data_IF_139888757557
#
_entry.id   IF_139888757557
#
_cell.length_a   1.000
_cell.length_b   1.000
_cell.length_c   1.000
_cell.angle_alpha   90.00
_cell.angle_beta   90.00
_cell.angle_gamma   90.00
#
_symmetry.space_group_name_H-M   'P 1'
#
loop_
_entity.id
_entity.type
_entity.pdbx_description
1 polymer ?
#
# COMPACT_ATOMS: atom_id res chain seq x y z
N UNK A 1 27.74 40.58 -60.61
CA UNK A 1 27.98 41.94 -59.87
C UNK A 1 27.66 41.13 -58.63
N UNK A 2 29.19 40.91 -57.71
CA UNK A 2 29.40 42.02 -56.92
C UNK A 2 28.96 41.73 -55.43
N UNK A 3 30.01 40.34 -54.65
CA UNK A 3 30.58 40.70 -53.87
C UNK A 3 29.76 41.45 -52.29
N UNK A 4 30.07 40.79 -51.61
CA UNK A 4 30.88 41.11 -50.13
C UNK A 4 30.68 40.30 -48.88
N UNK A 5 31.72 39.64 -48.23
CA UNK A 5 32.17 39.42 -47.33
C UNK A 5 32.19 40.06 -46.32
N UNK A 6 32.00 39.23 -44.83
CA UNK A 6 32.47 40.01 -44.00
C UNK A 6 32.22 39.31 -42.79
N UNK A 7 32.63 38.28 -42.09
CA UNK A 7 34.06 37.81 -40.95
C UNK A 7 33.57 38.30 -39.77
N UNK A 8 33.12 37.08 -38.91
CA UNK A 8 33.68 36.69 -37.63
C UNK A 8 33.74 37.46 -36.60
N UNK A 9 32.91 36.91 -35.64
CA UNK A 9 33.75 37.05 -33.74
C UNK A 9 33.55 35.70 -33.40
N UNK A 10 34.36 34.96 -32.57
CA UNK A 10 33.82 33.65 -32.18
C UNK A 10 33.61 33.88 -30.31
N UNK A 11 32.72 33.72 -30.07
CA UNK A 11 32.21 33.43 -28.85
C UNK A 11 32.45 31.92 -28.48
N UNK A 12 33.37 31.33 -27.95
CA UNK A 12 33.59 30.22 -27.00
C UNK A 12 32.47 30.18 -26.13
N UNK A 13 31.86 29.28 -26.45
CA UNK A 13 30.68 28.59 -25.02
C UNK A 13 31.67 27.52 -24.78
N UNK A 14 32.31 27.57 -23.11
CA UNK A 14 32.56 26.90 -22.39
C UNK A 14 30.97 25.86 -22.23
N UNK A 15 31.97 24.72 -22.37
CA UNK A 15 31.43 23.60 -22.18
C UNK A 15 32.16 23.19 -20.78
N UNK A 16 30.65 23.37 -19.69
CA UNK A 16 30.39 23.21 -18.60
C UNK A 16 30.83 21.70 -18.45
N UNK A 17 31.69 21.24 -17.34
CA UNK A 17 32.20 19.90 -17.20
C UNK A 17 30.84 19.12 -16.92
N UNK A 18 30.03 18.23 -17.34
CA UNK A 18 28.96 17.41 -17.10
C UNK A 18 29.71 15.79 -15.92
N UNK A 19 29.31 17.00 -15.07
CA UNK A 19 29.32 16.16 -13.26
C UNK A 19 28.91 16.77 -12.73
N UNK A 20 27.12 16.11 -12.05
CA UNK A 20 26.51 16.43 -11.15
C UNK A 20 24.66 16.58 -11.37
N UNK A 21 24.28 16.68 -12.58
CA UNK A 21 23.29 17.00 -12.97
C UNK A 21 22.33 15.83 -13.46
N UNK A 22 22.72 14.28 -13.50
CA UNK A 22 22.56 12.73 -13.85
C UNK A 22 21.70 12.24 -12.51
N UNK A 23 21.75 12.38 -11.57
CA UNK A 23 20.61 11.85 -10.64
C UNK A 23 19.48 11.78 -9.88
N UNK A 24 18.73 12.82 -10.63
CA UNK A 24 17.84 13.82 -10.45
C UNK A 24 16.57 13.42 -11.48
N UNK A 25 17.08 12.39 -12.73
CA UNK A 25 16.01 12.63 -13.43
C UNK A 25 15.43 11.41 -14.12
N UNK A 26 15.62 10.26 -12.99
CA UNK A 26 15.26 8.95 -13.70
C UNK A 26 13.60 8.55 -13.85
N UNK A 27 12.84 9.33 -14.26
CA UNK A 27 11.09 9.10 -14.15
C UNK A 27 10.60 10.47 -15.35
N UNK A 28 10.99 10.61 -15.69
CA UNK A 28 10.37 12.35 -16.80
C UNK A 28 10.09 12.00 -18.36
N UNK A 29 10.68 10.69 -18.75
CA UNK A 29 10.49 10.78 -20.08
C UNK A 29 9.30 10.26 -21.02
N UNK A 30 7.84 9.25 -20.24
CA UNK A 30 7.17 8.79 -20.86
C UNK A 30 5.41 9.30 -20.41
N UNK A 31 5.49 10.36 -19.12
CA UNK A 31 4.09 10.61 -19.37
C UNK A 31 3.53 11.94 -19.58
N UNK A 32 3.08 12.17 -20.77
CA UNK A 32 2.59 13.64 -20.79
C UNK A 32 1.64 13.46 -20.21
N UNK A 33 1.98 14.96 -19.38
CA UNK A 33 1.20 15.16 -17.70
C UNK A 33 0.67 16.17 -18.30
N UNK A 34 -0.70 15.86 -18.45
CA UNK A 34 -1.65 17.06 -18.73
C UNK A 34 -1.76 17.83 -17.32
N UNK A 35 -1.39 18.67 -17.33
CA UNK A 35 -1.47 19.70 -16.52
C UNK A 35 -3.45 20.26 -15.49
N UNK A 36 -2.50 19.70 -14.08
CA UNK A 36 -3.93 19.68 -13.46
C UNK A 36 -4.89 20.89 -13.45
N UNK A 37 -5.86 21.09 -13.76
CA UNK A 37 -6.99 21.71 -13.67
C UNK A 37 -6.82 22.33 -11.91
N UNK A 38 -6.74 21.53 -11.16
CA UNK A 38 -6.64 22.69 -9.77
C UNK A 38 -4.95 21.91 -9.22
N UNK A 39 -4.20 22.82 -9.11
CA UNK A 39 -2.73 22.36 -8.48
C UNK A 39 -3.01 22.21 -7.11
N UNK A 40 -1.81 22.09 -6.77
CA UNK A 40 -1.46 21.66 -5.31
C UNK A 40 -2.32 22.41 -4.00
N UNK A 41 -1.60 23.59 -4.45
CA UNK A 41 -2.58 24.22 -3.18
C UNK A 41 -4.05 25.36 -3.70
N UNK A 42 -4.88 24.90 -4.85
CA UNK A 42 -6.19 25.36 -5.24
C UNK A 42 -6.56 25.14 -4.73
N UNK A 43 -7.94 25.71 -3.94
CA UNK A 43 -8.95 25.52 -3.31
C UNK A 43 -10.26 25.12 -4.13
N UNK A 44 -10.38 24.28 -4.61
CA UNK A 44 -12.03 24.19 -5.41
C UNK A 44 -12.96 24.39 -4.97
N UNK A 45 -14.52 24.78 -5.39
CA UNK A 45 -15.50 25.19 -5.07
C UNK A 45 -16.16 24.21 -3.95
N UNK A 46 -16.15 24.19 -2.90
CA UNK A 46 -16.77 23.23 -1.83
C UNK A 46 -17.66 22.20 -2.05
N UNK A 47 -18.73 22.37 -2.75
CA UNK A 47 -19.15 21.44 -3.42
C UNK A 47 -18.58 19.98 -4.17
N UNK A 48 -17.89 20.75 -5.04
CA UNK A 48 -16.90 19.64 -6.14
C UNK A 48 -15.44 19.52 -5.18
N UNK A 49 -15.34 20.44 -3.87
CA UNK A 49 -14.05 19.69 -3.16
C UNK A 49 -14.62 18.84 -2.06
N UNK A 50 -15.82 18.54 -1.57
CA UNK A 50 -16.43 17.39 -1.25
C UNK A 50 -16.75 16.13 -2.23
N UNK A 51 -17.40 16.79 -3.20
CA UNK A 51 -17.23 15.49 -4.41
C UNK A 51 -16.31 15.00 -4.74
N UNK A 52 -14.92 15.44 -4.71
CA UNK A 52 -14.00 14.72 -5.57
C UNK A 52 -13.19 14.58 -4.04
N UNK A 53 -13.02 14.89 -2.77
CA UNK A 53 -12.93 14.09 -1.51
C UNK A 53 -13.36 12.91 -1.74
N UNK A 54 -15.07 12.87 -1.60
CA UNK A 54 -15.62 11.77 -1.67
C UNK A 54 -14.68 10.24 -2.53
N UNK A 55 -14.79 10.80 -3.85
CA UNK A 55 -14.23 10.02 -4.80
C UNK A 55 -12.78 9.24 -4.05
N UNK A 56 -12.06 9.58 -3.36
CA UNK A 56 -10.91 9.95 -2.58
C UNK A 56 -11.10 8.46 -2.05
N UNK A 57 -12.51 8.67 -0.76
CA UNK A 57 -12.48 7.77 0.09
C UNK A 57 -13.08 6.31 -0.50
N UNK A 58 -13.35 6.36 -1.95
CA UNK A 58 -14.23 5.25 -2.56
C UNK A 58 -13.76 4.36 -3.13
N UNK A 59 -12.35 5.08 -3.32
CA UNK A 59 -10.63 4.04 -4.07
C UNK A 59 -10.27 3.22 -2.36
N UNK A 60 -10.32 3.82 -1.79
CA UNK A 60 -9.76 2.99 -0.40
C UNK A 60 -10.31 1.86 0.16
N UNK A 61 -10.38 0.87 -0.35
CA UNK A 61 -11.01 -0.43 0.50
C UNK A 61 -10.68 -0.98 1.16
N UNK A 62 -8.97 -1.09 1.84
CA UNK A 62 -7.30 -2.13 2.17
C UNK A 62 -7.62 -1.81 3.57
N UNK A 63 -8.92 -0.44 4.29
CA UNK A 63 -8.86 -0.22 5.68
C UNK A 63 -10.07 -0.71 6.04
N UNK A 64 -11.04 -1.55 5.49
CA UNK A 64 -11.61 -2.30 5.74
C UNK A 64 -11.62 -3.55 5.56
N UNK A 65 -10.50 -4.69 4.91
CA UNK A 65 -10.49 -5.40 4.22
C UNK A 65 -8.93 -6.10 5.27
N UNK A 66 -7.88 -5.31 5.54
CA UNK A 66 -6.67 -5.69 5.62
C UNK A 66 -6.95 -6.11 7.48
N UNK A 67 -7.68 -5.09 8.75
CA UNK A 67 -8.15 -5.47 9.36
C UNK A 67 -8.35 -7.03 10.09
N UNK A 68 -9.44 -7.35 8.98
CA UNK A 68 -9.85 -8.77 8.87
C UNK A 68 -8.93 -10.02 8.81
N UNK A 69 -8.15 -9.78 7.58
CA UNK A 69 -6.69 -10.56 7.41
C UNK A 69 -5.91 -10.84 8.70
N UNK A 70 -5.78 -9.79 9.51
CA UNK A 70 -4.95 -9.72 10.78
C UNK A 70 -5.97 -10.69 11.51
N UNK A 71 -7.36 -9.80 12.06
CA UNK A 71 -7.94 -10.64 12.98
C UNK A 71 -8.26 -12.31 12.59
N UNK A 72 -8.16 -12.30 11.53
CA UNK A 72 -8.13 -14.12 11.31
C UNK A 72 -7.20 -14.64 11.29
N UNK A 73 -5.91 -14.17 11.12
CA UNK A 73 -5.06 -14.73 11.37
C UNK A 73 -4.54 -15.08 13.00
N UNK A 74 -4.72 -14.00 13.79
CA UNK A 74 -4.84 -14.08 15.21
C UNK A 74 -6.16 -14.73 16.06
N UNK A 75 -6.81 -14.66 15.52
CA UNK A 75 -8.11 -15.67 15.95
C UNK A 75 -9.23 -14.67 17.04
N UNK A 76 -9.04 -13.17 16.33
CA UNK A 76 -10.06 -12.07 16.90
C UNK A 76 -11.15 -12.32 16.79
N UNK A 77 -12.52 -11.53 17.32
CA UNK A 77 -13.85 -11.92 17.01
C UNK A 77 -13.92 -10.59 16.09
N UNK A 78 -15.42 -11.08 15.65
CA UNK A 78 -15.70 -10.01 14.40
C UNK A 78 -16.16 -8.68 15.73
N UNK A 79 -16.22 -8.58 16.69
CA UNK A 79 -16.41 -7.46 17.27
C UNK A 79 -14.86 -6.69 17.23
N UNK A 80 -13.70 -7.11 17.67
CA UNK A 80 -12.34 -6.90 17.93
C UNK A 80 -11.76 -6.68 16.09
N UNK A 81 -12.55 -7.47 15.07
CA UNK A 81 -12.12 -6.53 13.65
C UNK A 81 -12.89 -5.36 13.45
N UNK A 82 -14.08 -5.61 13.74
CA UNK A 82 -14.71 -4.02 13.64
C UNK A 82 -14.23 -2.96 14.26
N UNK A 83 -13.85 -3.17 15.77
CA UNK A 83 -13.15 -2.02 16.48
C UNK A 83 -11.73 -1.75 15.62
N UNK A 84 -10.91 -2.77 15.00
CA UNK A 84 -9.69 -2.60 14.07
C UNK A 84 -10.06 -1.66 13.02
N UNK A 85 -11.04 -1.84 12.36
CA UNK A 85 -11.92 -1.06 11.03
C UNK A 85 -11.99 0.19 11.68
N UNK A 86 -12.62 0.61 12.28
CA UNK A 86 -12.73 1.70 12.82
C UNK A 86 -11.45 2.76 12.99
N UNK A 87 -10.41 1.88 14.03
CA UNK A 87 -9.18 2.26 14.53
C UNK A 87 -8.49 2.95 13.30
N UNK A 88 -8.47 1.66 12.07
CA UNK A 88 -7.67 2.24 10.96
C UNK A 88 -8.17 3.48 9.96
N UNK A 89 -9.61 3.60 10.13
CA UNK A 89 -10.21 4.83 9.58
C UNK A 89 -9.85 6.14 10.08
N UNK A 90 -9.93 6.02 11.35
CA UNK A 90 -9.53 7.37 12.28
C UNK A 90 -8.16 7.41 11.52
N UNK A 91 -7.04 6.47 12.13
CA UNK A 91 -5.62 6.71 12.12
C UNK A 91 -6.05 7.42 10.60
N UNK A 92 -5.95 6.79 9.39
CA UNK A 92 -5.75 7.05 8.07
C UNK A 92 -6.61 8.19 7.66
N UNK A 93 -7.51 9.13 8.28
CA UNK A 93 -8.11 10.49 8.66
C UNK A 93 -6.86 10.98 9.00
N UNK A 94 -6.36 10.94 10.61
CA UNK A 94 -5.16 11.85 10.88
C UNK A 94 -4.06 11.70 10.14
N UNK A 95 -3.77 10.75 10.21
CA UNK A 95 -2.17 10.99 9.29
C UNK A 95 -2.32 11.60 7.78
N UNK A 96 -3.74 10.78 7.19
CA UNK A 96 -3.55 11.75 5.63
C UNK A 96 -3.49 13.50 5.98
N UNK A 97 -4.44 13.83 6.91
CA UNK A 97 -4.52 15.17 7.67
C UNK A 97 -3.48 15.59 7.33
N UNK A 98 -2.64 15.28 8.28
CA UNK A 98 -1.05 15.79 9.02
C UNK A 98 -0.01 15.34 8.04
N UNK A 99 -0.11 14.75 6.64
CA UNK A 99 0.37 14.18 5.44
C UNK A 99 0.52 15.56 5.03
N UNK A 100 -0.91 15.48 3.94
CA UNK A 100 -1.24 16.61 3.75
C UNK A 100 -0.59 18.09 4.06
N UNK A 101 -0.83 18.18 5.27
CA UNK A 101 -0.77 19.68 6.19
C UNK A 101 0.67 20.10 6.81
N UNK A 102 1.16 19.00 7.14
CA UNK A 102 2.69 19.13 7.67
C UNK A 102 4.00 18.44 7.04
N UNK A 103 3.31 16.93 6.79
CA UNK A 103 4.49 16.37 6.41
C UNK A 103 5.07 16.34 5.23
N UNK A 104 4.79 15.78 3.84
CA UNK A 104 5.31 15.86 2.38
C UNK A 104 4.29 16.87 1.80
N UNK A 105 3.01 17.41 2.38
CA UNK A 105 2.20 18.14 1.36
C UNK A 105 1.97 18.09 -0.05
N UNK A 106 2.04 16.84 -0.17
CA UNK A 106 1.14 16.18 -1.56
C UNK A 106 -0.33 15.57 -1.41
N UNK A 107 -1.00 15.44 -2.14
CA UNK A 107 -2.47 15.45 -2.50
C UNK A 107 -2.58 13.93 -2.28
N UNK A 108 -1.92 13.30 -1.07
CA UNK A 108 -1.37 11.76 -1.15
C UNK A 108 -2.50 11.34 0.40
N UNK A 109 -3.32 10.22 -0.23
CA UNK A 109 -4.21 9.32 1.10
C UNK A 109 -3.20 8.53 1.84
N UNK A 110 -3.20 8.19 2.83
CA UNK A 110 -2.10 6.91 3.82
C UNK A 110 -3.06 6.03 4.46
N UNK A 111 -3.22 4.56 4.40
CA UNK A 111 -4.01 3.52 4.72
C UNK A 111 -3.55 2.56 5.22
N UNK A 112 -4.08 1.69 6.07
CA UNK A 112 -3.53 0.23 6.02
C UNK A 112 -2.39 -0.42 5.07
N UNK A 113 -1.12 -0.42 5.38
CA UNK A 113 -0.16 -1.49 4.68
C UNK A 113 -0.13 -2.81 4.37
N UNK A 114 -0.38 -3.00 3.12
CA UNK A 114 -0.45 -4.43 2.66
C UNK A 114 0.41 -5.68 2.79
N UNK A 115 1.45 -4.78 3.07
CA UNK A 115 2.95 -5.42 3.08
C UNK A 115 3.10 -5.58 4.51
N UNK A 116 2.91 -4.36 5.43
CA UNK A 116 3.11 -4.87 6.66
C UNK A 116 2.02 -5.63 7.43
N UNK A 117 1.24 -5.47 6.95
CA UNK A 117 -0.04 -6.43 7.43
C UNK A 117 -0.05 -8.05 7.24
N UNK A 118 0.64 -8.24 5.86
CA UNK A 118 1.11 -9.59 5.63
C UNK A 118 2.19 -10.15 6.81
N UNK A 119 2.90 -8.87 6.82
CA UNK A 119 3.91 -9.49 8.16
C UNK A 119 3.90 -9.42 9.39
N UNK A 120 2.71 -8.59 9.74
CA UNK A 120 1.99 -8.82 10.78
C UNK A 120 1.00 -10.16 11.27
N UNK A 121 0.19 -10.49 10.49
CA UNK A 121 -0.48 -11.59 10.09
C UNK A 121 0.40 -12.54 10.28
N UNK A 122 1.34 -13.36 9.75
CA UNK A 122 2.24 -13.90 9.82
C UNK A 122 3.40 -13.92 10.99
N UNK A 123 3.01 -12.89 11.92
CA UNK A 123 3.86 -13.12 13.40
C UNK A 123 3.22 -13.12 14.19
N UNK A 124 1.76 -12.99 13.57
CA UNK A 124 0.61 -12.70 14.96
C UNK A 124 0.44 -14.57 15.08
N UNK A 125 0.02 -14.95 13.59
CA UNK A 125 -0.29 -16.61 13.55
C UNK A 125 0.93 -17.66 14.01
N UNK A 126 2.41 -16.85 13.92
CA UNK A 126 3.61 -17.89 14.48
C UNK A 126 4.09 -17.65 16.06
N UNK A 127 3.74 -16.27 16.78
CA UNK A 127 3.79 -15.96 17.93
C UNK A 127 3.13 -15.39 18.83
N UNK A 128 1.52 -15.18 18.48
CA UNK A 128 0.91 -14.93 19.05
C UNK A 128 0.55 -13.42 18.41
N UNK A 129 -0.71 -12.61 19.12
CA UNK A 129 -0.83 -11.11 19.26
C UNK A 129 -0.09 -10.12 19.29
N UNK A 130 0.45 -10.60 21.01
CA UNK A 130 1.48 -9.67 21.84
C UNK A 130 2.39 -9.23 20.80
N UNK A 131 3.12 -10.32 20.25
CA UNK A 131 4.56 -10.42 19.98
C UNK A 131 4.07 -9.38 18.14
N UNK A 132 2.79 -9.73 17.86
CA UNK A 132 2.40 -8.82 16.68
C UNK A 132 2.26 -7.51 16.76
N UNK A 133 1.71 -6.92 17.70
CA UNK A 133 1.39 -5.58 18.05
C UNK A 133 2.68 -4.80 18.49
N UNK A 134 3.58 -5.63 19.79
CA UNK A 134 5.07 -5.18 19.67
C UNK A 134 5.78 -4.60 18.19
N UNK A 135 6.05 -5.62 17.56
CA UNK A 135 6.84 -5.43 16.48
C UNK A 135 5.94 -4.16 15.44
N UNK A 136 4.64 -4.11 15.38
CA UNK A 136 4.23 -3.48 14.59
C UNK A 136 4.15 -2.05 15.46
N UNK A 137 4.45 -1.89 16.20
CA UNK A 137 4.72 -0.02 17.22
C UNK A 137 6.34 -0.05 16.98
N UNK A 138 7.25 -0.56 17.21
CA UNK A 138 8.69 -0.80 16.87
C UNK A 138 9.16 -0.56 15.89
N UNK A 139 8.03 -0.76 14.56
CA UNK A 139 8.72 -1.20 12.68
C UNK A 139 8.22 0.53 13.19
N UNK A 140 7.09 0.78 13.32
CA UNK A 140 6.70 2.17 13.36
C UNK A 140 7.07 3.38 13.69
N UNK A 141 7.97 2.87 15.40
CA UNK A 141 9.30 4.40 15.60
C UNK A 141 10.45 4.29 14.66
N UNK A 142 10.93 2.72 14.49
CA UNK A 142 12.19 2.59 14.05
C UNK A 142 11.84 3.62 12.29
N UNK A 143 10.38 3.11 11.62
CA UNK A 143 10.55 4.14 10.14
C UNK A 143 10.48 5.30 10.88
N UNK A 144 9.59 5.71 11.55
CA UNK A 144 9.83 7.64 11.90
C UNK A 144 11.14 7.78 12.01
N UNK A 145 12.28 7.38 12.86
CA UNK A 145 13.81 7.70 12.90
C UNK A 145 14.24 7.52 11.65
N UNK A 146 14.31 6.48 10.79
CA UNK A 146 14.50 6.88 9.58
C UNK A 146 14.27 7.81 8.25
N UNK A 147 12.73 8.35 8.09
CA UNK A 147 12.31 9.29 7.75
C UNK A 147 13.14 10.95 8.04
N UNK A 148 13.38 10.79 9.67
CA UNK A 148 13.68 11.90 9.88
C UNK A 148 15.36 11.77 10.02
N UNK A 149 15.86 10.94 9.91
CA UNK A 149 17.68 10.68 9.87
C UNK A 149 18.14 11.30 8.16
N UNK A 150 17.09 11.28 7.38
CA UNK A 150 17.42 11.60 6.12
C UNK A 150 17.93 10.44 5.35
N UNK A 151 18.25 9.04 6.00
CA UNK A 151 18.89 7.93 5.49
C UNK A 151 18.47 7.71 4.11
N UNK A 152 17.21 7.87 3.56
CA UNK A 152 15.99 7.35 3.21
C UNK A 152 16.76 7.67 1.34
N UNK A 153 17.37 8.97 1.23
CA UNK A 153 18.56 8.67 0.09
C UNK A 153 18.99 7.99 -0.45
N UNK A 154 19.87 7.51 1.05
CA UNK A 154 20.99 6.37 0.34
C UNK A 154 20.36 5.23 0.49
N UNK A 155 19.48 5.14 1.16
CA UNK A 155 18.78 3.40 0.83
C UNK A 155 17.94 3.43 -0.37
N UNK A 156 17.07 4.32 -0.97
CA UNK A 156 16.78 4.29 -2.17
C UNK A 156 17.78 3.73 -3.44
N UNK A 157 18.89 3.75 -3.65
CA UNK A 157 19.48 3.32 -4.08
C UNK A 157 19.93 1.76 -4.53
N UNK A 158 19.40 0.66 -3.42
CA UNK A 158 18.82 -1.04 -3.15
C UNK A 158 17.60 -0.82 -3.69
N UNK A 159 16.60 -0.23 -3.46
CA UNK A 159 15.07 -0.08 -4.17
C UNK A 159 15.35 0.13 -5.69
N UNK A 160 15.69 -0.20 -6.34
CA UNK A 160 15.42 0.54 -7.55
C UNK A 160 13.97 0.21 -8.25
N UNK A 161 13.27 0.77 -8.92
CA UNK A 161 11.30 0.36 -9.23
C UNK A 161 11.61 -1.22 -9.68
N UNK A 162 12.31 -1.89 -10.11
CA UNK A 162 12.31 -3.40 -10.74
C UNK A 162 11.88 -3.82 -9.43
N UNK A 163 12.56 -3.77 -7.97
CA UNK A 163 12.83 -4.55 -6.72
C UNK A 163 11.50 -4.38 -5.95
N UNK A 164 11.22 -3.06 -6.10
CA UNK A 164 9.57 -2.40 -5.70
C UNK A 164 8.64 -3.42 -6.13
N UNK A 165 8.89 -3.42 -7.01
CA UNK A 165 7.83 -4.16 -8.57
C UNK A 165 7.81 -5.88 -7.91
N UNK A 166 8.50 -6.13 -8.06
CA UNK A 166 8.87 -7.91 -7.11
C UNK A 166 7.92 -7.95 -5.81
N UNK A 167 8.34 -6.65 -4.83
CA UNK A 167 7.63 -6.55 -3.69
C UNK A 167 6.25 -6.52 -3.79
N UNK A 168 5.94 -5.86 -4.68
CA UNK A 168 4.58 -5.26 -5.32
C UNK A 168 3.64 -6.68 -5.41
N UNK A 169 4.22 -7.07 -6.80
CA UNK A 169 3.66 -8.39 -7.15
C UNK A 169 3.78 -9.16 -6.05
N UNK A 170 4.83 -9.82 -5.12
CA UNK A 170 4.55 -10.67 -4.52
C UNK A 170 3.16 -10.60 -3.71
N UNK A 171 3.30 -9.13 -2.88
CA UNK A 171 2.26 -8.83 -2.16
C UNK A 171 0.32 -9.48 -2.91
N UNK A 172 0.41 -8.75 -4.07
CA UNK A 172 -1.00 -8.92 -4.88
C UNK A 172 -1.11 -10.69 -4.21
N UNK A 173 -0.07 -11.44 -5.20
CA UNK A 173 -0.27 -12.54 -5.26
C UNK A 173 -0.44 -13.47 -3.35
N UNK A 174 0.21 -12.73 -2.74
CA UNK A 174 0.35 -13.69 -1.27
C UNK A 174 -0.81 -13.06 -1.08
N UNK A 175 -2.12 -12.15 -0.92
CA UNK A 175 -2.88 -11.86 -0.60
C UNK A 175 -4.11 -12.54 -1.55
N UNK A 176 -3.68 -12.54 -2.62
CA UNK A 176 -4.53 -13.25 -3.71
C UNK A 176 -5.13 -14.86 -3.08
N UNK A 177 -4.23 -15.57 -2.15
CA UNK A 177 -4.51 -16.77 -1.37
C UNK A 177 -5.09 -16.32 -0.28
N UNK A 178 -4.83 -15.33 0.51
CA UNK A 178 -6.36 -14.96 1.46
C UNK A 178 -7.74 -15.03 1.14
N UNK A 179 -7.26 -14.34 0.26
CA UNK A 179 -8.78 -13.94 -0.58
C UNK A 179 -9.49 -14.96 -1.01
N UNK A 180 -8.99 -16.13 -1.84
CA UNK A 180 -9.00 -17.62 -2.37
C UNK A 180 -9.69 -18.33 -1.15
N UNK A 181 -8.66 -18.46 -0.13
CA UNK A 181 -9.66 -18.71 1.03
C UNK A 181 -10.63 -18.69 1.73
N UNK A 182 -10.98 -17.08 1.75
CA UNK A 182 -11.89 -16.63 2.16
C UNK A 182 -13.57 -16.85 0.82
N UNK A 183 -13.36 -16.67 -0.20
CA UNK A 183 -13.94 -17.03 -1.31
C UNK A 183 -14.54 -18.63 -1.25
N UNK A 184 -13.75 -19.76 -0.20
CA UNK A 184 -14.15 -20.75 -0.92
C UNK A 184 -14.52 -21.18 0.78
N UNK A 185 -14.68 -20.17 1.75
CA UNK A 185 -15.10 -20.47 3.11
C UNK A 185 -16.20 -21.19 3.32
N UNK A 186 -16.89 -20.96 2.41
CA UNK A 186 -18.15 -21.20 3.00
C UNK A 186 -18.76 -21.75 0.82
N UNK A 187 -18.89 -22.83 0.65
CA UNK A 187 -18.76 -22.93 -0.78
C UNK A 187 -20.35 -23.68 -1.22
N UNK A 188 -21.28 -23.11 -0.51
CA UNK A 188 -22.52 -23.26 -0.79
C UNK A 188 -22.74 -22.32 -2.11
N UNK A 189 -23.85 -23.10 -2.76
CA UNK A 189 -24.11 -22.58 -4.53
C UNK A 189 -24.58 -20.84 -4.25
N UNK A 190 -25.35 -20.41 -3.11
CA UNK A 190 -25.87 -19.21 -2.70
C UNK A 190 -24.93 -17.80 -2.32
N UNK A 191 -23.59 -18.75 -1.95
CA UNK A 191 -23.11 -17.90 -1.35
C UNK A 191 -21.77 -17.47 -2.49
N UNK A 192 -21.13 -18.66 -3.61
CA UNK A 192 -20.59 -18.61 -4.55
C UNK A 192 -21.37 -17.81 -5.67
N UNK A 193 -22.62 -17.60 -5.82
CA UNK A 193 -23.65 -17.21 -6.45
C UNK A 193 -23.23 -15.27 -5.93
N UNK A 194 -23.46 -15.22 -5.30
CA UNK A 194 -23.60 -14.18 -4.93
C UNK A 194 -22.41 -13.35 -4.54
N UNK A 195 -20.49 -14.33 -4.25
CA UNK A 195 -19.62 -13.97 -4.65
C UNK A 195 -18.87 -13.23 -6.32
N UNK A 196 -19.91 -14.35 -7.17
CA UNK A 196 -19.71 -14.14 -8.65
C UNK A 196 -20.52 -12.70 -8.69
N UNK A 197 -21.41 -12.78 -8.43
CA UNK A 197 -22.35 -11.32 -8.72
C UNK A 197 -21.53 -10.25 -8.11
N UNK A 198 -20.65 -10.18 -6.89
CA UNK A 198 -19.88 -9.10 -6.38
C UNK A 198 -18.73 -8.78 -8.11
N UNK A 199 -18.35 -9.70 -8.30
CA UNK A 199 -17.44 -9.69 -9.16
C UNK A 199 -17.57 -8.56 -10.40
N UNK A 200 -18.76 -9.36 -10.73
CA UNK A 200 -19.38 -9.06 -12.01
C UNK A 200 -20.61 -7.78 -11.98
N UNK A 201 -20.27 -7.31 -10.80
CA UNK A 201 -20.85 -5.43 -10.58
C UNK A 201 -19.93 -4.80 -10.27
N UNK A 202 -18.67 -4.90 -9.91
CA UNK A 202 -17.39 -4.19 -10.24
C UNK A 202 -17.12 -4.07 -11.67
N UNK A 203 -16.65 -4.91 -12.27
CA UNK A 203 -17.25 -4.66 -13.62
C UNK A 203 -17.82 -4.45 -14.49
N UNK A 204 -19.22 -4.45 -13.86
CA UNK A 204 -20.47 -3.69 -14.69
C UNK A 204 -20.32 -2.16 -14.05
N UNK A 205 -20.13 -1.77 -12.94
CA UNK A 205 -20.06 -0.45 -12.37
C UNK A 205 -18.81 0.46 -12.94
N UNK A 206 -17.82 -0.42 -12.86
CA UNK A 206 -16.69 0.23 -13.80
C UNK A 206 -16.87 0.53 -15.35
N UNK A 207 -17.43 -0.59 -16.00
CA UNK A 207 -17.33 -0.62 -17.75
C UNK A 207 -18.49 0.71 -17.72
N UNK A 208 -20.03 0.79 -17.05
CA UNK A 208 -21.22 1.70 -17.20
C UNK A 208 -20.24 2.74 -16.77
N UNK A 209 -20.10 2.89 -15.87
CA UNK A 209 -19.20 4.41 -14.97
C UNK A 209 -18.80 5.02 -15.76
N UNK A 210 -17.56 4.05 -16.75
CA UNK A 210 -16.64 4.62 -18.12
C UNK A 210 -17.91 5.50 -18.85
N UNK A 211 -18.81 4.87 -19.75
CA UNK A 211 -19.29 4.76 -20.97
C UNK A 211 -20.05 6.37 -20.38
N UNK A 212 -21.03 6.12 -19.28
CA UNK A 212 -21.53 7.06 -19.20
C UNK A 212 -20.80 8.43 -18.47
N UNK A 213 -19.55 8.04 -18.48
CA UNK A 213 -18.94 9.50 -17.77
C UNK A 213 -19.18 9.83 -16.29
N UNK A 214 -19.65 8.57 -15.48
CA UNK A 214 -19.90 8.45 -14.04
C UNK A 214 -19.11 7.87 -13.39
N UNK A 215 -17.58 9.02 -13.55
CA UNK A 215 -16.12 8.67 -12.81
C UNK A 215 -16.85 8.59 -11.52
N UNK A 216 -17.32 8.49 -10.48
CA UNK A 216 -18.04 8.08 -8.76
C UNK A 216 -18.13 6.90 -8.91
N UNK A 217 -19.36 6.42 -10.06
CA UNK A 217 -19.74 5.07 -10.09
C UNK A 217 -18.28 4.32 -10.16
N UNK A 218 -17.45 4.34 -11.11
CA UNK A 218 -16.26 3.65 -11.76
C UNK A 218 -15.55 3.47 -10.82
N UNK A 219 -15.15 4.88 -10.02
CA UNK A 219 -13.76 4.80 -9.16
C UNK A 219 -14.55 3.81 -7.91
N UNK A 220 -15.50 4.29 -7.60
CA UNK A 220 -16.38 3.87 -5.91
C UNK A 220 -17.01 2.27 -6.32
N UNK A 221 -17.00 1.94 -7.73
CA UNK A 221 -17.38 0.54 -7.94
C UNK A 221 -16.99 -1.00 -7.26
N UNK A 222 -16.00 -1.22 -6.57
CA UNK A 222 -15.68 -1.83 -5.51
C UNK A 222 -16.54 -2.00 -4.32
N UNK A 223 -16.47 -0.95 -3.12
CA UNK A 223 -17.02 -0.63 -2.42
C UNK A 223 -18.44 -0.49 -2.55
N UNK A 224 -19.02 -0.06 -3.88
CA UNK A 224 -20.31 -0.66 -4.30
C UNK A 224 -20.96 -1.60 -4.42
N UNK A 225 -19.99 -2.46 -4.87
CA UNK A 225 -20.07 -3.70 -5.10
C UNK A 225 -20.30 -4.55 -3.60
N UNK A 226 -19.64 -4.23 -2.78
CA UNK A 226 -19.54 -4.56 -1.29
C UNK A 226 -20.82 -4.61 -0.51
N UNK A 227 -21.29 -3.26 -0.86
CA UNK A 227 -22.66 -2.56 -0.46
C UNK A 227 -23.72 -3.23 -0.71
N UNK A 228 -23.68 -3.34 -1.99
CA UNK A 228 -24.66 -3.70 -2.84
C UNK A 228 -24.52 -5.24 -2.84
N UNK A 229 -24.17 -6.29 -3.05
CA UNK A 229 -24.05 -7.46 -3.13
C UNK A 229 -23.87 -8.05 -1.68
N UNK A 230 -22.41 -7.19 -1.12
CA UNK A 230 -22.49 -7.86 0.16
C UNK A 230 -23.57 -7.67 1.52
N UNK A 231 -23.83 -6.46 1.44
CA UNK A 231 -24.95 -5.99 2.54
C UNK A 231 -26.20 -6.20 1.81
N UNK A 232 -26.89 -5.78 0.93
CA UNK A 232 -28.02 -6.04 0.14
C UNK A 232 -28.20 -7.43 -0.09
N UNK A 233 -27.17 -7.96 -0.88
CA UNK A 233 -28.16 -9.63 -1.37
C UNK A 233 -27.86 -10.16 -0.58
N UNK A 234 -27.09 -10.59 0.29
CA UNK A 234 -27.29 -11.16 1.76
C UNK A 234 -28.01 -11.38 2.70
N UNK A 235 -28.63 -10.01 2.92
CA UNK A 235 -30.11 -9.05 3.72
C UNK A 235 -31.00 -10.32 2.35
N UNK A 236 -31.01 -10.24 1.17
CA UNK A 236 -31.92 -10.68 0.58
C UNK A 236 -32.13 -12.07 0.84
N UNK A 237 -31.22 -12.45 0.79
CA UNK A 237 -30.94 -14.20 1.00
C UNK A 237 -31.38 -14.52 2.10
N UNK A 238 -31.21 -13.86 3.29
CA UNK A 238 -31.85 -14.20 4.72
C UNK A 238 -30.32 -14.52 5.31
N UNK A 239 -29.03 -14.47 4.80
CA UNK A 239 -27.69 -14.11 5.46
C UNK A 239 -27.47 -13.44 6.14
N UNK A 240 -27.85 -12.29 6.39
CA UNK A 240 -27.10 -10.87 6.80
C UNK A 240 -27.77 -11.06 8.31
N UNK A 241 -26.79 -11.28 9.52
CA UNK A 241 -26.89 -10.88 11.13
C UNK A 241 -26.95 -9.27 11.22
N UNK A 242 -27.78 -8.57 11.55
CA UNK A 242 -27.92 -7.24 12.29
C UNK A 242 -27.93 -7.06 13.12
N UNK A 243 -27.73 -7.86 13.86
CA UNK A 243 -27.33 -7.41 15.38
C UNK A 243 -26.21 -6.80 16.02
N UNK A 244 -25.49 -7.09 15.77
CA UNK A 244 -24.29 -6.73 15.80
C UNK A 244 -24.02 -4.67 15.76
N UNK A 245 -24.96 -4.93 14.47
CA UNK A 245 -24.63 -3.47 13.53
C UNK A 245 -26.01 -2.47 14.60
N UNK A 246 -26.95 -3.59 14.89
CA UNK A 246 -27.89 -2.89 16.02
C UNK A 246 -27.48 -2.58 17.28
N UNK A 247 -26.43 -3.12 18.10
CA UNK A 247 -25.73 -2.75 19.41
C UNK A 247 -24.67 -1.87 19.10
N UNK A 248 -24.12 -1.49 17.93
CA UNK A 248 -23.08 -1.22 17.73
C UNK A 248 -23.79 0.83 17.66
N UNK A 249 -22.90 1.48 19.25
CA UNK A 249 -23.14 3.02 18.75
C UNK A 249 -22.75 3.77 17.68
N UNK A 250 -23.36 4.61 17.84
CA UNK A 250 -23.24 5.79 16.20
C UNK A 250 -21.76 6.44 15.96
N UNK A 251 -21.68 6.65 17.43
CA UNK A 251 -20.54 7.40 17.89
C UNK A 251 -19.31 6.66 18.62
N UNK A 252 -18.31 6.32 18.49
CA UNK A 252 -17.14 5.75 19.51
C UNK A 252 -15.78 5.94 18.90
N UNK A 253 -15.02 6.53 20.23
CA UNK A 253 -13.45 6.35 19.72
C UNK A 253 -12.99 5.23 19.90
N UNK A 254 -11.92 4.62 19.31
CA UNK A 254 -10.64 3.88 19.57
C UNK A 254 -10.61 3.56 20.89
N UNK A 255 -10.23 2.46 21.73
CA UNK A 255 -10.05 2.35 23.17
C UNK A 255 -8.53 2.46 22.83
N UNK A 256 -7.80 3.65 23.87
CA UNK A 256 -6.48 3.02 23.97
C UNK A 256 -5.80 2.05 24.69
N UNK A 257 -4.51 1.23 24.27
CA UNK A 257 -4.56 -0.19 24.58
C UNK A 257 -5.53 -0.97 24.18
N UNK A 258 -6.52 -0.91 23.73
CA UNK A 258 -7.56 -2.10 23.21
C UNK A 258 -6.85 -3.53 22.93
N UNK A 259 -5.68 -3.85 22.94
CA UNK A 259 -5.04 -4.76 22.59
C UNK A 259 -3.82 -4.69 23.16
N UNK A 260 -4.44 -4.53 24.80
CA UNK A 260 -2.70 -4.11 25.18
C UNK A 260 -1.90 -3.06 24.73
N UNK A 261 -0.66 -2.81 25.53
CA UNK A 261 0.20 -2.03 24.91
C UNK A 261 1.74 -2.33 25.25
N UNK A 262 2.99 -1.21 25.02
CA UNK A 262 4.32 -2.05 25.32
C UNK A 262 4.43 -2.34 26.52
N UNK A 263 3.69 -1.74 27.71
CA UNK A 263 4.17 -2.46 29.07
C UNK A 263 2.80 -3.04 29.86
N UNK A 264 2.16 -3.00 28.77
CA UNK A 264 0.83 -3.98 29.30
C UNK A 264 0.18 -4.97 28.63
N UNK A 265 1.21 -6.56 28.71
CA UNK A 265 0.96 -7.22 28.20
C UNK A 265 1.29 -7.68 26.55
N UNK A 266 1.95 -6.75 25.70
CA UNK A 266 3.13 -7.16 24.98
C UNK A 266 4.16 -7.64 24.74
N UNK A 267 4.67 -8.24 24.21
CA UNK A 267 5.77 -9.14 24.16
C UNK A 267 6.53 -8.54 23.18
N UNK A 268 7.76 -8.96 23.32
CA UNK A 268 9.26 -8.31 22.36
C UNK A 268 9.93 -9.83 22.23
N UNK A 269 9.49 -10.09 20.70
CA UNK A 269 9.93 -11.50 20.37
C UNK A 269 10.54 -10.94 18.89
N UNK A 270 11.97 -11.17 19.32
CA UNK A 270 12.87 -10.34 18.48
C UNK A 270 13.24 -10.78 16.98
N UNK A 271 12.36 -11.93 16.57
CA UNK A 271 11.79 -12.67 15.23
C UNK A 271 10.65 -11.70 14.52
N UNK A 272 9.73 -11.76 15.28
CA UNK A 272 8.74 -11.00 14.83
C UNK A 272 9.37 -9.44 14.82
N UNK A 273 9.98 -8.75 15.20
CA UNK A 273 9.91 -7.91 15.04
C UNK A 273 11.05 -7.42 14.21
N UNK A 274 12.08 -7.99 13.67
CA UNK A 274 12.77 -8.51 12.62
C UNK A 274 12.09 -8.29 11.33
N UNK A 275 11.12 -9.61 11.34
CA UNK A 275 10.30 -9.71 10.00
C UNK A 275 9.43 -8.96 9.93
N UNK A 276 8.73 -8.00 10.98
CA UNK A 276 7.82 -7.06 10.67
C UNK A 276 8.79 -5.81 10.21
N UNK A 277 9.48 -5.67 10.57
CA UNK A 277 10.81 -4.55 9.89
C UNK A 277 11.07 -4.69 8.82
N UNK A 278 11.04 -6.41 8.54
CA UNK A 278 11.60 -6.29 7.03
C UNK A 278 10.28 -5.53 5.80
N UNK A 279 9.39 -6.07 6.57
CA UNK A 279 7.60 -5.61 6.21
C UNK A 279 7.75 -4.23 5.75
N UNK A 280 7.89 -3.27 6.68
CA UNK A 280 8.62 -1.68 6.62
C UNK A 280 9.22 -1.52 5.79
N UNK A 281 10.53 -2.21 5.76
CA UNK A 281 11.24 -1.73 3.89
C UNK A 281 10.76 -2.25 2.98
N UNK A 282 9.73 -2.85 2.85
CA UNK A 282 8.71 -2.56 1.68
C UNK A 282 7.66 -2.01 1.30
N UNK A 283 7.26 -1.16 2.68
CA UNK A 283 6.07 -0.20 2.55
C UNK A 283 7.07 0.74 2.73
N UNK A 284 7.87 1.06 2.98
CA UNK A 284 8.57 2.27 2.94
C UNK A 284 8.98 2.55 1.21
N UNK A 285 9.29 1.17 0.36
CA UNK A 285 9.64 0.88 -0.75
C UNK A 285 8.07 1.82 -1.54
N UNK A 286 7.05 1.14 -1.56
CA UNK A 286 5.93 1.58 -1.99
C UNK A 286 5.66 2.86 -1.97
N UNK A 287 5.80 3.28 -0.87
CA UNK A 287 5.71 4.85 -0.77
C UNK A 287 6.54 5.88 -0.94
N UNK A 288 7.95 5.57 -0.94
CA UNK A 288 8.66 5.87 -1.84
C UNK A 288 8.20 6.01 -3.91
N UNK A 289 7.42 5.05 -4.13
CA UNK A 289 7.37 5.47 -5.87
C UNK A 289 5.96 6.12 -5.68
N UNK A 290 4.97 5.82 -4.76
CA UNK A 290 3.83 6.70 -4.91
C UNK A 290 3.78 8.21 -4.37
N UNK A 291 4.84 8.44 -3.68
CA UNK A 291 5.53 10.00 -3.89
C UNK A 291 5.66 10.84 -4.94
N UNK A 292 6.65 9.49 -5.64
CA UNK A 292 6.98 10.29 -7.07
C UNK A 292 5.98 10.34 -8.19
N UNK A 293 5.31 9.26 -7.99
CA UNK A 293 3.99 8.71 -9.15
C UNK A 293 3.28 10.23 -8.54
N UNK A 294 2.56 10.83 -7.45
CA UNK A 294 1.58 11.62 -7.02
C UNK A 294 2.35 12.91 -7.27
N UNK A 295 3.47 13.31 -7.37
CA UNK A 295 4.42 14.95 -8.31
C UNK A 295 4.28 14.72 -9.74
N UNK A 296 4.14 13.74 -10.13
CA UNK A 296 4.21 13.77 -11.75
C UNK A 296 2.68 13.88 -11.69
N UNK A 297 1.80 13.36 -11.24
CA UNK A 297 0.55 13.62 -11.76
C UNK A 297 0.05 15.01 -11.35
N UNK A 298 0.71 15.27 -10.39
CA UNK A 298 0.59 16.83 -9.73
C UNK A 298 1.72 18.01 -10.69
N UNK A 299 2.19 17.45 -11.55
CA UNK A 299 2.70 18.38 -12.13
C UNK A 299 4.34 18.94 -11.94
N UNK A 300 4.55 18.85 -10.58
CA UNK A 300 5.61 18.82 -9.38
C UNK A 300 6.79 18.52 -9.71
N UNK A 301 8.16 18.55 -8.90
CA UNK A 301 8.97 18.05 -8.99
C UNK A 301 9.26 17.28 -7.31
N UNK A 302 9.76 15.59 -7.65
CA UNK A 302 10.05 14.92 -6.36
C UNK A 302 11.24 15.65 -6.32
N UNK A 303 10.99 15.60 -4.69
CA UNK A 303 12.15 15.97 -3.68
C UNK A 303 12.57 15.44 -2.72
N UNK A 304 13.69 15.08 -2.01
CA UNK A 304 13.74 14.28 -1.40
C UNK A 304 13.10 14.44 0.64
N UNK A 305 12.55 15.93 0.36
CA UNK A 305 11.87 16.06 1.08
C UNK A 305 10.15 15.78 1.23
N UNK A 306 10.04 15.97 0.44
CA UNK A 306 8.52 15.00 0.03
C UNK A 306 8.72 13.43 0.49
N UNK A 307 10.21 12.80 0.29
CA UNK A 307 10.08 11.44 0.69
C UNK A 307 10.42 11.18 2.45
N UNK A 308 11.47 12.19 2.97
CA UNK A 308 11.49 12.47 4.13
C UNK A 308 10.06 12.37 5.11
N UNK A 309 10.04 13.48 4.91
CA UNK A 309 8.80 13.87 5.75
C UNK A 309 7.62 13.24 5.30
N UNK A 310 7.35 12.82 4.46
CA UNK A 310 6.19 11.46 4.43
C UNK A 310 6.18 9.68 4.73
N UNK A 311 7.01 9.78 4.88
CA UNK A 311 7.72 8.35 5.75
C UNK A 311 7.63 8.57 7.03
N UNK A 312 8.34 9.91 8.04
CA UNK A 312 8.01 10.40 8.69
C UNK A 312 6.90 10.43 9.67
N UNK A 313 5.48 11.25 8.79
CA UNK A 313 4.28 11.03 9.44
C UNK A 313 3.68 9.31 9.18
N UNK A 314 4.31 9.12 8.35
CA UNK A 314 3.78 7.13 7.73
C UNK A 314 4.28 6.49 9.41
N UNK A 315 5.89 6.88 9.57
CA UNK A 315 6.27 6.20 10.80
C UNK A 315 5.72 6.33 12.38
N UNK A 316 5.11 7.64 12.60
CA UNK A 316 4.19 8.16 13.32
C UNK A 316 3.04 7.44 13.39
N UNK A 317 2.38 7.61 12.42
CA UNK A 317 1.35 6.37 12.50
C UNK A 317 1.40 5.24 12.60
N UNK A 318 2.05 4.89 11.77
CA UNK A 318 2.69 3.19 12.15
C UNK A 318 2.70 3.16 13.82
N UNK A 319 3.26 3.74 14.19
CA UNK A 319 3.46 3.83 15.52
C UNK A 319 2.09 3.64 16.56
N UNK A 320 1.73 5.06 16.67
CA UNK A 320 0.27 5.14 17.29
C UNK A 320 -0.50 4.11 16.84
N UNK A 321 -0.76 3.84 15.74
CA UNK A 321 -1.85 2.27 15.07
C UNK A 321 -2.22 1.65 16.13
N UNK A 322 -1.11 0.74 16.33
CA UNK A 322 -1.27 -0.52 17.26
C UNK A 322 -1.62 -0.26 18.64
N UNK A 323 -1.26 1.17 19.26
CA UNK A 323 -1.72 1.57 20.56
C UNK A 323 -3.18 1.63 20.62
N UNK A 324 -3.98 1.84 19.75
CA UNK A 324 -5.48 1.79 19.21
C UNK A 324 -5.97 0.63 18.96
N UNK A 325 -5.07 -0.41 18.24
CA UNK A 325 -5.64 -1.40 17.70
C UNK A 325 -5.70 -1.20 16.21
N UNK A 326 -4.78 0.18 15.36
CA UNK A 326 -5.13 0.01 14.19
C UNK A 326 -3.46 -0.69 13.41
N UNK A 327 -3.62 -1.14 11.99
CA UNK A 327 -2.47 -0.71 11.48
C UNK A 327 -1.80 -0.39 11.10
N UNK A 328 -0.48 -0.37 11.10
CA UNK A 328 0.59 0.46 9.97
C UNK A 328 0.27 1.38 8.69
N UNK A 329 0.57 2.40 8.36
CA UNK A 329 0.18 2.96 7.50
C UNK A 329 1.28 3.12 6.64
N UNK A 330 0.41 3.20 4.91
CA UNK A 330 1.51 3.62 4.18
C UNK A 330 0.24 4.04 3.12
N UNK A 331 1.41 5.02 1.85
CA UNK A 331 0.43 5.75 0.91
C UNK A 331 -0.20 5.11 0.16
N UNK A 332 -1.27 5.08 -0.85
CA UNK A 332 -2.44 4.84 -1.90
C UNK A 332 -2.01 4.91 -3.22
N UNK A 333 -1.58 3.94 -4.24
CA UNK A 333 -1.48 4.19 -5.08
C UNK A 333 -2.34 4.10 -6.19
N UNK A 334 -3.58 3.95 -5.76
CA UNK A 334 -5.14 4.11 -6.03
C UNK A 334 -5.88 5.54 -6.52
N UNK A 335 -5.19 6.27 -5.55
CA UNK A 335 -5.00 7.71 -5.22
C UNK A 335 -4.78 8.28 -6.42
N UNK A 336 -3.60 8.19 -6.93
CA UNK A 336 -2.91 8.47 -7.46
C UNK A 336 -3.98 8.51 -9.42
N UNK A 337 -4.37 7.37 -9.29
CA UNK A 337 -5.21 7.14 -10.26
C UNK A 337 -6.55 8.40 -10.58
N UNK A 338 -7.04 8.24 -9.47
CA UNK A 338 -8.00 9.36 -9.00
C UNK A 338 -8.01 10.86 -9.14
N UNK A 339 -6.32 11.66 -9.00
CA UNK A 339 -5.52 12.28 -9.34
C UNK A 339 -5.91 12.83 -10.99
N UNK A 340 -4.85 11.74 -11.05
CA UNK A 340 -4.60 11.31 -12.97
C UNK A 340 -5.96 11.84 -13.53
N UNK A 341 -7.43 10.95 -13.17
CA UNK A 341 -8.29 10.79 -13.83
C UNK A 341 -9.22 12.47 -13.70
N UNK A 342 -9.56 12.77 -12.67
CA UNK A 342 -9.94 14.12 -12.48
C UNK A 342 -8.97 15.06 -12.59
N UNK A 343 -7.53 15.06 -12.69
CA UNK A 343 -6.78 16.47 -13.33
C UNK A 343 -7.02 17.38 -11.59
N UNK A 344 -7.14 16.92 -10.38
CA UNK A 344 -7.42 17.72 -9.45
C UNK A 344 -6.00 16.82 -7.99
N UNK A 345 -5.03 18.01 -8.37
CA UNK A 345 -4.17 17.44 -7.44
C UNK A 345 -4.25 18.58 -6.13
N UNK A 346 -5.06 18.94 -5.69
CA UNK A 346 -5.66 20.15 -4.52
C UNK A 346 -5.50 18.88 -3.20
N UNK A 347 -4.79 19.65 -2.36
CA UNK A 347 -4.41 19.43 -1.12
C UNK A 347 -5.60 19.11 -0.59
N UNK A 348 -6.24 20.34 -0.23
CA UNK A 348 -7.27 20.36 0.23
C UNK A 348 -8.62 19.77 -0.07
N UNK A 349 -8.42 19.10 -0.90
CA UNK A 349 -9.48 17.74 -1.56
C UNK A 349 -9.28 16.97 -0.49
N UNK A 350 -7.45 16.39 -0.36
CA UNK A 350 -7.01 15.50 0.30
C UNK A 350 -7.54 15.49 1.78
N UNK A 351 -7.23 16.60 2.52
CA UNK A 351 -7.69 17.27 3.78
C UNK A 351 -9.27 16.89 3.89
N UNK A 352 -10.42 17.51 3.47
CA UNK A 352 -11.21 17.20 3.17
C UNK A 352 -11.94 15.48 3.28
N UNK A 353 -11.46 14.70 2.24
CA UNK A 353 -11.18 13.21 2.23
C UNK A 353 -10.80 12.87 3.54
N UNK A 354 -9.64 13.14 4.22
CA UNK A 354 -9.36 12.80 5.46
C UNK A 354 -10.34 13.27 6.44
N UNK A 355 -10.73 13.92 6.93
CA UNK A 355 -11.84 14.58 7.42
C UNK A 355 -13.05 13.45 7.40
N UNK A 356 -13.34 13.12 6.24
CA UNK A 356 -14.42 12.13 6.01
C UNK A 356 -14.23 10.48 6.27
N UNK A 357 -13.21 10.25 6.05
CA UNK A 357 -12.35 8.92 6.74
C UNK A 357 -12.25 8.84 8.40
N UNK A 358 -12.04 9.91 8.93
CA UNK A 358 -11.99 10.54 10.24
C UNK A 358 -13.74 9.91 10.71
N UNK A 359 -14.23 10.97 10.24
CA UNK A 359 -16.13 10.40 10.49
C UNK A 359 -16.02 8.83 10.33
N UNK A 360 -15.76 8.41 8.78
CA UNK A 360 -16.33 6.69 9.04
C UNK A 360 -15.66 6.25 10.13
N UNK A 361 -14.37 6.35 10.52
CA UNK A 361 -13.76 5.77 11.77
C UNK A 361 -14.47 5.66 12.90
N UNK A 362 -14.97 6.83 13.26
CA UNK A 362 -15.91 7.68 14.26
C UNK A 362 -17.32 7.01 14.68
N UNK A 363 -17.69 6.10 13.30
CA UNK A 363 -18.71 5.12 13.92
C UNK A 363 -18.76 4.03 13.65
N UNK A 364 -18.38 3.56 15.02
CA UNK A 364 -18.88 1.65 15.02
C UNK A 364 -19.62 1.16 14.63
N UNK A 365 -20.84 1.65 13.72
CA UNK A 365 -21.73 0.75 13.03
C UNK A 365 -21.15 0.79 11.59
N UNK A 366 -19.90 1.50 10.73
CA UNK A 366 -19.69 1.26 9.62
C UNK A 366 -18.67 -0.05 9.89
N UNK A 367 -17.59 -0.23 10.85
CA UNK A 367 -17.12 -1.12 11.39
C UNK A 367 -17.81 -2.66 11.11
N UNK A 368 -19.05 -2.38 11.83
CA UNK A 368 -19.66 -3.47 12.63
C UNK A 368 -20.74 -3.92 10.60
N UNK A 369 -20.83 -2.81 9.95
CA UNK A 369 -21.86 -3.23 9.19
C UNK A 369 -21.01 -4.31 7.77
N UNK A 370 -19.63 -3.45 7.81
CA UNK A 370 -18.75 -4.63 7.07
C UNK A 370 -18.59 -5.95 7.53
N UNK A 371 -18.00 -6.34 8.67
CA UNK A 371 -18.30 -7.80 9.18
C UNK A 371 -19.19 -8.29 8.79
N UNK A 372 -20.62 -7.45 8.78
CA UNK A 372 -21.56 -8.88 8.25
C UNK A 372 -21.49 -8.79 6.66
N UNK A 373 -21.10 -8.86 6.30
CA UNK A 373 -20.68 -9.15 4.81
C UNK A 373 -20.11 -10.53 4.88
N UNK A 374 -20.74 -11.77 4.23
CA UNK A 374 -20.20 -12.69 4.05
C UNK A 374 -18.63 -12.84 3.58
N UNK A 375 -17.93 -13.56 4.04
CA UNK A 375 -16.28 -14.14 3.64
C UNK A 375 -16.49 -14.12 2.33
N UNK A 376 -17.28 -15.23 1.99
CA UNK A 376 -16.64 -15.37 0.20
C UNK A 376 -17.41 -14.21 -0.72
N UNK A 377 -17.82 -13.38 -0.54
CA UNK A 377 -18.38 -11.93 -0.69
C UNK A 377 -17.44 -10.74 -0.87
N UNK A 378 -16.65 -10.97 0.45
CA UNK A 378 -15.38 -9.97 0.90
C UNK A 378 -14.12 -11.03 -0.09
N UNK A 379 -13.89 -12.09 -0.09
CA UNK A 379 -13.12 -12.90 -0.82
C UNK A 379 -12.59 -12.48 -2.49
N UNK A 380 -14.57 -12.58 -2.76
CA UNK A 380 -13.84 -12.15 -4.38
C UNK A 380 -13.43 -10.98 -4.71
N UNK A 381 -14.05 -10.11 -3.80
CA UNK A 381 -14.06 -8.49 -4.52
C UNK A 381 -12.28 -8.11 -4.15
N UNK A 382 -12.19 -8.84 -2.91
CA UNK A 382 -10.44 -8.91 -2.42
C UNK A 382 -9.30 -9.46 -3.88
N UNK A 383 -10.03 -10.31 -4.33
CA UNK A 383 -9.08 -10.66 -5.16
C UNK A 383 -8.88 -10.08 -6.80
N UNK A 384 -9.76 -8.93 -6.32
CA UNK A 384 -10.08 -8.26 -8.01
C UNK A 384 -8.90 -6.93 -6.84
N UNK A 385 -8.96 -6.39 -5.67
CA UNK A 385 -7.75 -5.43 -4.82
C UNK A 385 -6.75 -6.31 -5.07
N UNK A 386 -6.41 -7.79 -4.73
CA UNK A 386 -5.46 -8.29 -5.30
C UNK A 386 -4.41 -8.57 -6.61
N UNK A 387 -5.52 -8.56 -7.42
CA UNK A 387 -5.52 -8.61 -9.13
C UNK A 387 -4.80 -6.68 -9.27
N UNK A 388 -5.09 -6.10 -8.70
CA UNK A 388 -4.71 -5.04 -9.57
C UNK A 388 -3.78 -4.12 -8.35
N UNK A 389 -3.05 -4.84 -7.32
CA UNK A 389 -1.87 -5.08 -6.79
C UNK A 389 -1.04 -5.17 -7.18
N UNK A 390 -1.43 -6.51 -8.02
CA UNK A 390 -0.19 -7.39 -8.71
C UNK A 390 -0.18 -6.71 -10.22
N UNK A 391 -0.80 -6.39 -10.26
CA UNK A 391 -0.58 -5.60 -12.25
C UNK A 391 0.19 -4.03 -11.73
N UNK A 392 -0.19 -3.26 -10.70
CA UNK A 392 1.03 -2.43 -10.25
C UNK A 392 2.39 -2.75 -10.34
N UNK A 393 2.84 -4.14 -9.55
CA UNK A 393 3.88 -4.29 -9.68
C UNK A 393 4.54 -5.02 -10.84
N UNK A 394 3.65 -5.63 -11.98
CA UNK A 394 4.44 -5.63 -13.04
C UNK A 394 4.82 -4.55 -13.77
N UNK A 395 3.95 -3.31 -13.69
CA UNK A 395 4.20 -2.44 -14.24
C UNK A 395 5.62 -1.67 -14.07
N UNK A 396 5.69 -1.72 -12.31
CA UNK A 396 7.36 -1.46 -11.84
C UNK A 396 8.17 -2.23 -12.57
N UNK A 397 8.07 -3.92 -12.44
CA UNK A 397 8.80 -4.77 -12.97
C UNK A 397 9.14 -4.31 -14.54
N UNK A 398 8.43 -3.60 -14.94
CA UNK A 398 8.52 -3.04 -16.50
C UNK A 398 9.76 -2.22 -17.01
N UNK A 399 9.83 -1.66 -15.52
CA UNK A 399 10.48 -0.29 -15.80
C UNK A 399 12.26 -0.33 -15.20
N UNK A 400 12.83 -2.03 -15.23
CA UNK A 400 13.64 -2.40 -15.10
C UNK A 400 15.03 -2.35 -16.09
N UNK A 401 16.45 -1.88 -15.67
CA UNK A 401 17.12 -2.01 -16.66
C UNK A 401 16.99 -3.45 -18.17
N UNK A 402 16.98 -4.87 -17.73
CA UNK A 402 16.84 -5.57 -18.14
C UNK A 402 17.69 -6.27 -18.84
N UNK A 403 19.32 -5.70 -17.67
CA UNK A 403 20.33 -6.65 -17.31
C UNK A 403 20.31 -7.85 -16.75
N UNK A 404 21.29 -8.66 -16.26
CA UNK A 404 21.53 -10.04 -15.71
C UNK A 404 21.49 -10.07 -14.51
N UNK A 405 21.03 -9.25 -13.79
CA UNK A 405 21.45 -8.06 -12.72
C UNK A 405 19.77 -8.54 -12.52
N UNK A 406 18.80 -7.59 -12.84
CA UNK A 406 17.44 -7.67 -13.42
C UNK A 406 16.95 -8.66 -13.09
N UNK A 407 17.33 -9.93 -14.39
CA UNK A 407 16.82 -11.04 -14.47
C UNK A 407 17.38 -11.99 -13.17
N UNK A 408 18.28 -12.10 -13.22
CA UNK A 408 18.30 -13.03 -12.06
C UNK A 408 17.91 -13.01 -10.15
N UNK A 409 17.98 -11.43 -9.89
CA UNK A 409 17.19 -10.73 -8.88
C UNK A 409 15.68 -11.41 -9.04
N UNK A 410 14.65 -10.62 -9.98
CA UNK A 410 14.01 -10.67 -10.61
C UNK A 410 13.51 -11.99 -10.25
N UNK A 411 13.91 -13.33 -11.39
CA UNK A 411 13.49 -15.15 -11.18
C UNK A 411 14.09 -15.76 -9.98
N UNK A 412 14.99 -15.42 -9.09
CA UNK A 412 14.71 -15.86 -7.67
C UNK A 412 14.16 -15.46 -6.69
N UNK A 413 13.97 -14.05 -6.52
CA UNK A 413 13.15 -13.44 -5.76
C UNK A 413 11.76 -14.21 -6.10
N UNK A 414 11.27 -13.62 -6.78
CA UNK A 414 9.66 -14.14 -7.03
C UNK A 414 9.62 -15.56 -7.19
N UNK A 415 10.46 -16.52 -7.59
CA UNK A 415 10.03 -17.98 -7.56
C UNK A 415 10.33 -18.21 -6.03
N UNK A 416 11.28 -18.30 -5.31
CA UNK A 416 11.33 -18.27 -3.71
C UNK A 416 10.50 -17.47 -2.84
N UNK A 417 9.55 -16.60 -3.25
CA UNK A 417 8.92 -15.94 -2.58
C UNK A 417 7.68 -16.44 -2.64
N UNK A 418 7.03 -16.55 -3.66
CA UNK A 418 6.18 -17.24 -3.93
C UNK A 418 5.83 -18.78 -3.76
N UNK A 419 7.14 -19.45 -4.00
CA UNK A 419 6.78 -20.93 -3.65
C UNK A 419 7.30 -20.89 -1.95
N UNK A 420 7.91 -21.19 -1.46
CA UNK A 420 8.57 -21.17 -0.34
C UNK A 420 7.80 -21.15 0.90
N UNK A 421 6.82 -20.01 0.91
CA UNK A 421 5.47 -20.07 1.77
C UNK A 421 4.29 -20.92 1.92
N UNK A 422 4.36 -22.31 1.05
CA UNK A 422 3.61 -22.90 0.52
C UNK A 422 4.23 -24.10 0.88
N UNK A 423 5.26 -24.46 0.75
CA UNK A 423 5.34 -25.24 1.02
C UNK A 423 6.30 -25.93 2.08
N UNK A 424 6.98 -24.92 2.62
CA UNK A 424 8.11 -24.72 4.03
C UNK A 424 7.31 -25.36 4.77
N UNK A 425 6.35 -24.75 5.34
CA UNK A 425 5.70 -24.70 6.47
C UNK A 425 4.33 -26.53 6.75
N UNK A 426 4.58 -26.83 5.46
CA UNK A 426 3.94 -28.43 5.26
C UNK A 426 4.92 -29.16 5.26
N UNK A 427 6.06 -29.08 5.51
CA UNK A 427 7.31 -30.23 6.36
C UNK A 427 7.36 -29.93 7.57
N UNK A 428 5.97 -30.09 7.97
CA UNK A 428 6.52 -29.86 9.98
C UNK A 428 7.27 -30.26 10.71
N UNK A 429 7.66 -31.20 10.54
CA UNK A 429 8.95 -32.11 11.44
C UNK A 429 10.26 -30.89 11.12
N UNK A 430 10.49 -30.84 9.63
CA UNK A 430 11.43 -29.99 9.31
C UNK A 430 11.48 -28.87 9.74
N UNK A 431 10.83 -27.73 9.41
CA UNK A 431 9.91 -26.54 9.59
C UNK A 431 10.12 -25.88 11.14
N UNK A 432 9.30 -27.08 11.94
CA UNK A 432 9.97 -27.25 13.56
C UNK A 432 11.33 -26.77 14.09
N UNK A 433 12.37 -27.20 13.50
CA UNK A 433 13.41 -27.30 13.59
C UNK A 433 14.18 -26.07 13.63
N UNK A 434 13.33 -25.19 12.49
CA UNK A 434 13.94 -24.19 12.27
C UNK A 434 14.05 -22.99 13.11
N UNK A 435 14.91 -21.98 13.26
CA UNK A 435 14.86 -20.74 14.33
C UNK A 435 13.67 -20.13 13.65
N UNK A 436 13.51 -18.90 14.68
CA UNK A 436 12.00 -18.22 14.64
C UNK A 436 11.96 -17.32 13.65
N UNK A 437 13.01 -16.56 13.46
CA UNK A 437 13.41 -15.97 12.26
C UNK A 437 13.04 -16.19 10.84
N UNK A 438 13.59 -17.75 10.61
CA UNK A 438 13.78 -18.15 9.05
C UNK A 438 12.21 -19.05 9.25
N UNK A 439 11.35 -19.49 10.32
CA UNK A 439 10.02 -19.26 10.14
C UNK A 439 9.27 -18.53 9.42
N UNK A 440 9.45 -17.43 10.21
CA UNK A 440 8.48 -15.97 9.64
C UNK A 440 9.31 -15.51 8.08
N UNK A 441 10.59 -15.71 7.79
CA UNK A 441 10.72 -15.44 6.35
C UNK A 441 10.21 -16.53 5.48
N UNK A 442 10.61 -17.79 5.91
CA UNK A 442 9.65 -18.97 4.78
C UNK A 442 8.59 -19.07 4.72
N UNK A 443 7.34 -18.60 6.01
CA UNK A 443 6.07 -18.24 5.93
C UNK A 443 5.49 -17.35 5.14
N UNK A 444 6.56 -16.41 4.88
CA UNK A 444 5.62 -14.69 4.71
C UNK A 444 6.35 -14.53 3.27
N UNK A 445 6.00 -14.35 1.63
CA UNK A 445 6.66 -14.11 0.60
C UNK A 445 6.74 -13.04 0.36
N UNK A 446 6.48 -11.72 1.21
CA UNK A 446 6.78 -10.26 0.87
C UNK A 446 7.78 -10.45 1.92
N UNK A 447 7.93 -10.42 3.01
CA UNK A 447 9.37 -10.67 3.96
C UNK A 447 10.45 -11.06 2.82
N UNK A 448 10.24 -12.55 2.32
CA UNK A 448 10.97 -13.20 1.16
C UNK A 448 11.48 -12.36 0.05
N UNK A 449 10.41 -11.93 -0.92
CA UNK A 449 10.56 -10.63 -1.78
C UNK A 449 11.67 -9.71 -1.32
N UNK A 450 11.42 -8.72 -0.19
CA UNK A 450 11.95 -8.05 0.15
C UNK A 450 13.51 -8.65 0.21
N UNK A 451 13.46 -9.07 1.25
CA UNK A 451 15.28 -9.66 1.57
C UNK A 451 16.00 -10.07 0.41
N UNK A 452 15.13 -10.93 -0.28
CA UNK A 452 15.65 -11.53 -1.51
C UNK A 452 16.04 -10.77 -2.92
N UNK A 453 15.35 -9.58 -2.97
CA UNK A 453 15.21 -8.46 -3.92
C UNK A 453 16.12 -7.57 -3.92
N UNK A 454 16.17 -7.17 -2.42
CA UNK A 454 17.44 -5.99 -2.08
C UNK A 454 18.75 -6.80 -2.02
N UNK A 455 19.00 -8.12 -1.44
CA UNK A 455 20.36 -8.75 -1.14
C UNK A 455 20.73 -9.35 -2.47
N UNK A 456 20.03 -10.05 -3.18
CA UNK A 456 20.74 -9.91 -4.84
C UNK A 456 20.88 -8.76 -5.68
N UNK A 457 20.05 -7.86 -5.58
CA UNK A 457 20.20 -6.54 -6.19
C UNK A 457 21.52 -6.02 -5.93
N UNK A 458 22.14 -6.06 -4.66
CA UNK A 458 22.99 -5.36 -4.30
C UNK A 458 24.06 -6.33 -4.74
N UNK A 459 24.34 -7.26 -4.10
CA UNK A 459 25.65 -8.27 -4.17
C UNK A 459 25.62 -8.60 -5.47
N UNK A 460 24.71 -9.18 -6.69
CA UNK A 460 24.85 -9.18 -8.04
C UNK A 460 24.99 -8.04 -8.73
N UNK A 461 24.46 -7.02 -8.16
CA UNK A 461 24.75 -5.41 -8.83
C UNK A 461 26.54 -5.12 -8.49
N UNK A 462 27.17 -5.27 -7.53
CA UNK A 462 28.50 -5.13 -7.03
C UNK A 462 29.17 -5.86 -8.19
N UNK A 463 28.86 -7.64 -8.13
CA UNK A 463 29.92 -8.41 -9.29
C UNK A 463 29.62 -7.93 -10.72
N UNK A 464 28.21 -7.87 -10.93
CA UNK A 464 28.42 -8.31 -12.14
C UNK A 464 28.59 -6.34 -13.04
N UNK A 465 27.62 -4.92 -12.69
CA UNK A 465 28.13 -3.99 -13.42
C UNK A 465 29.14 -3.46 -12.98
N UNK A 466 30.24 -4.03 -12.61
CA UNK A 466 31.42 -3.79 -12.41
C UNK A 466 31.95 -3.22 -13.80
N UNK A 467 32.79 -2.00 -14.14
CA UNK A 467 33.35 -1.86 -15.57
C UNK A 467 34.34 -3.26 -15.90
N UNK A 468 34.04 -4.02 -16.50
CA UNK A 468 35.25 -4.76 -16.94
C UNK A 468 36.44 -4.21 -17.08
N UNK A 469 37.52 -4.29 -16.71
CA UNK A 469 39.07 -3.14 -17.27
C UNK A 469 39.19 -3.92 -18.17
N UNK A 470 39.10 -3.22 -19.54
CA UNK A 470 39.39 -3.88 -20.51
C UNK A 470 40.78 -3.87 -20.86
N UNK A 471 41.09 -5.33 -20.96
CA UNK A 471 42.79 -5.98 -20.90
C UNK A 471 42.77 -5.14 -22.16
N UNK A 472 43.42 -4.30 -22.18
CA UNK A 472 44.45 -3.90 -23.57
C UNK A 472 44.98 -5.42 -23.87
N UNK A 473 44.36 -5.80 -24.83
CA UNK A 473 45.82 -7.07 -26.00
C UNK A 473 46.33 -6.11 -26.88
#
# INVERSE_FOLDING_TARGET
MTVEETSAAGGGARQEPATRRDDARVWEDDLEVAFPVYAIDDVPPPLETLLYAWQHTLVDVSPYVLPMVVAAAVGYTPAQAASMISACLMLMGLATFGNATWGNRLPSVLGPSATDTGAMATAGALFGAPAMWMAGFIGGVVETLIGMSGVLARLRRFLPPYVCGIIVLTIGVTLARVAGGWLFADPRPAMLGLAGAAVLMVLALTVVGHLLGWGVVARGSILFSLLLCGVGGATLLGLADFAAVGRAPWLGLPRLFAFGGPWMGWELVPAAVIGVGIGYVGSMSESIGDYAGTCAVSGIPYRVRHMNRGITVEGIASAVGPLFGGLPLTTYAQNIGVIATTRVASRRVVQVAAGLLFLYGLSPKVGALLVVIPRPVVGAVFLVICGMIAATGLRLLACGPKDDVYYLTTAVSLGMALTLPLFAPASKEWFATLPPLLKLMLSNGVVLAVTLGVTLNAALGAVLRRPRAVTAA
#
